data_IF_846351682247
#
_entry.id   IF_846351682247
#
_cell.length_a   1.000
_cell.length_b   1.000
_cell.length_c   1.000
_cell.angle_alpha   90.00
_cell.angle_beta   90.00
_cell.angle_gamma   90.00
#
_symmetry.space_group_name_H-M   'P 1'
#
loop_
_entity.id
_entity.type
_entity.pdbx_description
1 polymer ?
#
# COMPACT_ATOMS: atom_id res chain seq x y z
N UNK A 1 9.06 3.92 -11.70
CA UNK A 1 9.36 3.56 -10.17
C UNK A 1 9.03 4.38 -9.46
N UNK A 2 8.23 4.68 -8.15
CA UNK A 2 8.15 5.08 -7.22
C UNK A 2 8.29 4.84 -5.83
N UNK A 3 9.32 5.82 -4.82
CA UNK A 3 10.27 5.68 -3.93
C UNK A 3 9.99 6.11 -2.68
N UNK A 4 9.75 5.85 -1.29
CA UNK A 4 9.78 6.53 -0.26
C UNK A 4 10.41 5.85 0.89
N UNK A 5 11.86 5.94 1.54
CA UNK A 5 12.55 5.57 2.17
C UNK A 5 12.92 4.28 1.88
N UNK A 6 12.37 2.96 2.37
CA UNK A 6 12.69 1.82 2.02
C UNK A 6 11.71 1.33 1.51
N UNK A 7 10.31 1.87 1.15
CA UNK A 7 9.24 1.21 0.78
C UNK A 7 9.43 2.18 -1.08
N UNK A 8 9.24 1.11 -1.70
CA UNK A 8 9.43 1.05 -3.36
C UNK A 8 8.30 0.14 -3.85
N UNK A 9 7.79 1.20 -4.90
CA UNK A 9 6.42 1.21 -5.89
C UNK A 9 7.33 0.25 -7.38
N UNK A 10 6.65 -0.41 -7.69
CA UNK A 10 6.56 -0.62 -9.30
C UNK A 10 5.71 -0.69 -9.92
N UNK A 11 5.17 0.07 -11.27
CA UNK A 11 4.33 -0.78 -12.18
C UNK A 11 4.76 -1.54 -13.35
N UNK A 12 4.05 -2.77 -13.43
CA UNK A 12 4.81 -3.45 -14.58
C UNK A 12 3.86 -3.67 -15.93
N UNK A 13 4.14 -3.83 -16.99
CA UNK A 13 3.47 -4.77 -17.70
C UNK A 13 4.03 -5.86 -18.35
N UNK A 14 3.11 -6.79 -18.27
CA UNK A 14 3.25 -8.60 -18.45
C UNK A 14 3.74 -8.71 -17.24
N UNK A 15 3.37 -9.29 -16.33
CA UNK A 15 3.94 -9.48 -15.08
C UNK A 15 4.66 -10.82 -14.97
N UNK A 16 4.04 -11.78 -15.82
CA UNK A 16 4.33 -12.85 -15.64
C UNK A 16 6.38 -13.53 -16.26
N UNK A 17 6.22 -12.55 -17.22
CA UNK A 17 8.14 -11.96 -17.67
C UNK A 17 8.40 -11.10 -16.96
N UNK A 18 8.18 -9.66 -16.71
CA UNK A 18 8.97 -8.95 -16.45
C UNK A 18 9.34 -8.94 -15.36
N UNK A 19 8.14 -9.31 -14.28
CA UNK A 19 8.30 -9.04 -12.58
C UNK A 19 9.40 -10.08 -12.54
N UNK A 20 9.57 -11.35 -12.67
CA UNK A 20 10.83 -12.27 -12.63
C UNK A 20 12.17 -11.85 -12.65
N UNK A 21 12.00 -10.68 -14.27
CA UNK A 21 13.20 -9.83 -14.16
C UNK A 21 13.65 -8.86 -13.29
N UNK A 22 12.89 -8.50 -12.74
CA UNK A 22 12.82 -7.15 -12.33
C UNK A 22 12.96 -7.36 -10.83
N UNK A 23 12.25 -8.83 -9.83
CA UNK A 23 12.74 -9.15 -9.05
C UNK A 23 13.89 -10.15 -8.74
N UNK A 24 14.75 -10.42 -9.65
CA UNK A 24 16.09 -10.83 -9.79
C UNK A 24 16.85 -9.77 -9.85
N UNK A 25 16.89 -8.35 -10.76
CA UNK A 25 17.19 -7.41 -10.69
C UNK A 25 17.46 -6.86 -9.53
N UNK A 26 16.43 -6.55 -8.71
CA UNK A 26 16.53 -6.01 -7.49
C UNK A 26 17.02 -6.92 -6.59
N UNK A 27 17.20 -8.02 -6.39
CA UNK A 27 17.86 -9.13 -5.37
C UNK A 27 19.55 -9.29 -5.69
N UNK A 28 19.93 -9.17 -6.92
CA UNK A 28 21.47 -8.73 -7.35
C UNK A 28 21.95 -7.31 -6.78
N UNK A 29 20.93 -5.78 -7.09
CA UNK A 29 21.27 -4.87 -6.74
C UNK A 29 21.35 -4.91 -4.86
N UNK A 30 20.27 -5.59 -3.73
CA UNK A 30 20.55 -5.52 -2.61
C UNK A 30 21.64 -6.93 -2.12
N UNK A 31 21.77 -7.54 -3.08
CA UNK A 31 22.89 -8.15 -2.99
C UNK A 31 24.55 -7.17 -2.50
N UNK A 32 24.84 -6.71 -3.55
CA UNK A 32 25.83 -5.68 -3.93
C UNK A 32 25.92 -4.45 -2.66
N UNK A 33 24.49 -4.09 -2.66
CA UNK A 33 23.96 -3.38 -0.99
C UNK A 33 24.26 -3.62 -0.01
N UNK A 34 24.45 -4.91 -0.01
CA UNK A 34 24.28 -5.49 1.68
C UNK A 34 22.86 -5.72 2.42
N UNK A 35 21.76 -5.10 1.35
CA UNK A 35 20.50 -4.95 1.81
C UNK A 35 20.00 -6.26 1.35
N UNK A 36 18.56 -6.42 1.92
CA UNK A 36 17.43 -7.61 1.45
C UNK A 36 16.17 -7.42 1.84
N UNK A 37 15.61 -7.88 0.59
CA UNK A 37 14.38 -7.74 0.15
C UNK A 37 13.26 -8.67 1.11
N UNK A 38 12.53 -8.10 1.91
CA UNK A 38 11.35 -8.76 2.57
C UNK A 38 10.51 -9.41 1.75
N UNK A 39 10.05 -10.25 2.06
CA UNK A 39 9.25 -11.15 1.11
C UNK A 39 7.99 -11.28 1.63
N UNK A 40 7.95 -10.94 2.82
CA UNK A 40 6.40 -11.01 3.81
C UNK A 40 5.92 -9.84 3.77
N UNK A 41 6.44 -8.49 3.73
CA UNK A 41 6.59 -7.52 3.40
C UNK A 41 6.03 -6.78 1.87
N UNK A 42 6.64 -7.39 0.46
CA UNK A 42 6.28 -7.22 -0.56
C UNK A 42 5.03 -7.83 -0.95
N UNK A 43 4.09 -7.09 -1.62
CA UNK A 43 2.94 -7.83 -2.14
C UNK A 43 2.94 -7.64 -3.71
N UNK A 44 2.29 -7.93 -4.25
CA UNK A 44 1.96 -8.24 -5.67
C UNK A 44 0.36 -7.69 -5.77
N UNK A 45 -0.25 -6.20 -6.43
CA UNK A 45 -1.47 -6.38 -7.50
C UNK A 45 -1.78 -6.59 -8.69
N UNK A 46 -2.22 -7.49 -8.92
CA UNK A 46 -2.49 -7.77 -10.52
C UNK A 46 -3.83 -7.06 -10.80
N UNK A 47 -3.58 -6.77 -12.02
CA UNK A 47 -5.05 -6.47 -13.04
C UNK A 47 -5.60 -7.18 -14.18
N UNK A 48 -6.65 -7.80 -14.03
CA UNK A 48 -7.07 -8.74 -15.34
C UNK A 48 -6.18 -10.06 -15.72
N UNK A 49 -5.84 -10.85 -14.65
CA UNK A 49 -5.17 -12.03 -14.31
C UNK A 49 -6.29 -12.76 -13.81
N UNK A 50 -5.97 -14.06 -14.81
CA UNK A 50 -7.31 -15.36 -14.35
C UNK A 50 -6.53 -15.89 -13.28
N UNK A 51 -7.01 -16.20 -12.41
CA UNK A 51 -6.57 -17.50 -11.01
C UNK A 51 -5.25 -17.98 -11.55
N UNK A 52 -5.71 -19.14 -12.50
CA UNK A 52 -4.20 -19.81 -12.74
C UNK A 52 -3.29 -19.42 -12.73
N UNK A 53 -3.20 -17.50 -13.83
CA UNK A 53 -1.80 -16.99 -13.52
C UNK A 53 -1.57 -16.49 -12.76
N UNK A 54 -2.74 -15.46 -11.56
CA UNK A 54 -2.37 -15.60 -10.28
C UNK A 54 -1.24 -16.10 -9.45
N UNK A 55 -1.76 -17.58 -9.18
CA UNK A 55 -1.16 -19.06 -8.58
C UNK A 55 0.32 -18.91 -9.16
N UNK A 56 0.54 -19.11 -10.67
CA UNK A 56 1.99 -19.38 -11.16
C UNK A 56 2.48 -17.86 -11.11
N UNK A 57 2.08 -16.53 -10.72
CA UNK A 57 3.24 -15.39 -10.30
C UNK A 57 3.20 -15.47 -9.32
N UNK A 58 2.12 -16.38 -7.85
CA UNK A 58 2.74 -16.54 -6.87
C UNK A 58 3.69 -17.47 -6.22
N UNK A 59 3.83 -18.64 -7.02
CA UNK A 59 4.95 -19.24 -7.29
C UNK A 59 6.32 -19.18 -7.20
N UNK A 60 5.64 -18.34 -8.94
CA UNK A 60 7.53 -17.71 -9.38
C UNK A 60 7.78 -16.97 -8.52
N UNK A 61 7.58 -16.03 -8.39
CA UNK A 61 8.03 -14.42 -7.14
C UNK A 61 8.18 -15.45 -5.55
N UNK A 62 7.29 -16.21 -5.49
CA UNK A 62 7.43 -16.42 -3.76
C UNK A 62 7.00 -15.19 -3.11
N UNK A 63 6.06 -14.54 -3.19
CA UNK A 63 5.31 -13.40 -2.96
C UNK A 63 3.86 -13.50 -2.95
N UNK A 64 3.35 -12.83 -1.95
CA UNK A 64 1.67 -12.52 -1.92
C UNK A 64 1.23 -11.45 -3.22
N UNK A 65 0.35 -12.51 -3.68
CA UNK A 65 -0.79 -11.98 -4.80
C UNK A 65 -1.86 -11.40 -3.86
N UNK A 66 -2.56 -9.95 -4.12
CA UNK A 66 -3.22 -9.35 -3.08
C UNK A 66 -4.58 -8.53 -3.92
N UNK A 67 -5.64 -8.88 -3.73
CA UNK A 67 -6.27 -7.45 -4.14
C UNK A 67 -6.47 -5.95 -4.01
N UNK A 68 -5.54 -5.98 -2.77
CA UNK A 68 -5.13 -4.27 -2.53
C UNK A 68 -4.44 -4.21 -2.21
N UNK A 69 -3.38 -3.16 -1.73
CA UNK A 69 -2.11 -2.88 -1.42
C UNK A 69 -2.34 -1.46 -0.47
N UNK A 70 -1.46 -1.51 0.71
CA UNK A 70 -1.39 -0.31 1.27
C UNK A 70 -0.08 0.42 1.16
N UNK A 71 0.03 1.63 0.63
CA UNK A 71 1.33 2.50 0.01
C UNK A 71 1.20 3.41 0.73
N UNK A 72 1.75 4.18 1.84
CA UNK A 72 2.44 5.32 2.76
C UNK A 72 1.03 5.65 3.23
N UNK A 73 0.28 4.12 4.07
CA UNK A 73 -1.29 4.50 4.93
C UNK A 73 -2.40 4.44 3.43
N UNK A 74 -2.02 4.79 2.48
CA UNK A 74 -3.56 5.13 1.31
C UNK A 74 -3.29 3.22 0.82
N UNK A 75 -4.80 2.50 0.80
CA UNK A 75 -5.16 1.83 0.30
C UNK A 75 -5.27 1.86 -1.32
N UNK A 76 -4.30 1.13 -1.99
CA UNK A 76 -4.58 1.48 -3.45
C UNK A 76 -5.06 -0.22 -4.01
N UNK A 77 -6.14 0.07 -5.15
CA UNK A 77 -6.86 -1.04 -5.47
C UNK A 77 -6.85 -1.25 -7.22
N UNK A 78 -7.07 -2.14 -7.41
CA UNK A 78 -7.01 -2.41 -8.91
C UNK A 78 -8.22 -1.56 -10.08
N UNK A 79 -9.20 -1.21 -9.27
CA UNK A 79 -10.54 -0.03 -9.32
C UNK A 79 -10.42 1.20 -9.05
N UNK A 80 -10.02 1.75 -9.56
CA UNK A 80 -9.78 3.41 -9.49
C UNK A 80 -10.78 4.15 -8.41
N UNK A 81 -11.60 4.18 -8.95
CA UNK A 81 -12.99 4.43 -8.64
C UNK A 81 -12.87 4.02 -6.68
N UNK A 82 -12.92 2.72 -6.75
CA UNK A 82 -12.75 2.56 -4.93
C UNK A 82 -11.48 3.07 -4.23
N UNK A 83 -10.40 4.14 -4.63
CA UNK A 83 -9.50 4.53 -3.97
C UNK A 83 -10.10 5.57 -2.94
N UNK A 84 -11.24 6.53 -3.26
CA UNK A 84 -11.98 7.49 -2.86
C UNK A 84 -12.71 6.88 -1.69
N UNK A 85 -13.39 6.13 -1.91
CA UNK A 85 -14.46 5.19 -0.31
C UNK A 85 -13.22 4.42 0.55
N UNK A 86 -12.69 3.91 0.10
CA UNK A 86 -11.43 3.27 1.17
C UNK A 86 -10.64 3.79 2.15
N UNK A 87 -10.27 5.10 1.23
CA UNK A 87 -9.41 5.50 2.00
C UNK A 87 -9.80 7.64 2.76
N UNK A 88 -10.75 8.19 1.93
CA UNK A 88 -10.92 9.31 2.04
C UNK A 88 -12.43 9.33 2.98
N UNK A 89 -13.40 8.47 2.61
CA UNK A 89 -14.75 8.77 3.08
C UNK A 89 -14.63 7.93 4.31
N UNK A 90 -13.46 6.68 4.49
CA UNK A 90 -13.37 6.46 5.69
C UNK A 90 -12.74 7.20 6.64
N UNK A 91 -11.96 8.08 6.48
CA UNK A 91 -11.19 8.81 6.91
C UNK A 91 -12.25 10.14 7.74
N UNK A 92 -12.98 10.63 6.93
CA UNK A 92 -13.81 11.79 6.86
C UNK A 92 -14.42 11.75 8.07
N UNK A 93 -15.22 10.22 7.83
CA UNK A 93 -16.33 9.61 8.87
C UNK A 93 -15.72 9.37 10.42
N UNK A 94 -14.09 9.08 10.34
CA UNK A 94 -13.35 8.79 11.56
C UNK A 94 -12.77 10.47 12.07
N UNK A 95 -12.74 11.16 11.50
CA UNK A 95 -12.73 12.39 11.78
C UNK A 95 -13.76 13.26 12.26
N UNK A 96 -14.76 12.90 11.80
CA UNK A 96 -15.95 13.62 12.10
C UNK A 96 -16.85 13.01 14.01
N UNK A 97 -16.15 11.25 14.21
CA UNK A 97 -16.38 10.49 14.94
C UNK A 97 -15.72 11.05 16.21
N UNK A 98 -14.13 11.75 15.89
CA UNK A 98 -13.09 12.17 17.27
C UNK A 98 -13.29 13.51 17.13
N UNK A 99 -13.98 14.43 15.83
CA UNK A 99 -14.32 16.06 16.85
C UNK A 99 -15.70 15.78 17.35
N UNK A 100 -16.66 14.85 17.39
CA UNK A 100 -17.79 14.33 18.21
C UNK A 100 -16.81 14.21 19.78
N UNK A 101 -16.20 13.35 19.84
CA UNK A 101 -15.60 13.25 20.61
C UNK A 101 -15.14 13.88 21.91
N UNK A 102 -14.07 15.04 21.01
CA UNK A 102 -13.63 15.86 21.28
C UNK A 102 -14.72 17.27 22.10
N UNK A 103 -15.59 17.47 21.63
CA UNK A 103 -16.61 18.32 21.66
C UNK A 103 -17.26 17.90 23.43
N UNK A 104 -17.17 16.75 23.67
CA UNK A 104 -17.89 16.37 24.77
C UNK A 104 -16.52 16.82 26.08
N UNK A 105 -15.48 16.64 25.46
CA UNK A 105 -13.89 17.47 26.69
C UNK A 105 -14.39 19.04 27.09
N UNK A 106 -14.14 18.66 28.62
CA UNK A 106 -13.96 20.03 28.99
C UNK A 106 -13.10 20.73 28.97
N UNK A 107 -12.76 20.95 27.99
CA UNK A 107 -11.55 22.14 27.37
C UNK A 107 -12.29 24.07 27.05
N UNK A 108 -11.37 24.30 27.42
CA UNK A 108 -11.49 26.30 27.49
C UNK A 108 -11.40 26.19 25.78
N UNK A 109 -11.91 27.77 24.91
CA UNK A 109 -11.68 27.65 24.25
C UNK A 109 -10.48 27.58 23.76
N UNK A 110 -9.63 28.08 24.19
CA UNK A 110 -8.00 28.11 23.86
C UNK A 110 -7.75 26.81 24.32
N UNK A 111 -7.89 25.94 24.80
CA UNK A 111 -7.97 24.34 25.18
C UNK A 111 -8.12 23.78 23.70
N UNK A 112 -9.27 23.99 23.20
CA UNK A 112 -10.13 23.41 21.91
C UNK A 112 -8.99 23.48 21.00
N UNK A 113 -8.35 25.18 20.37
CA UNK A 113 -7.78 25.71 19.73
C UNK A 113 -6.69 25.14 19.25
N UNK A 114 -5.82 24.99 20.80
CA UNK A 114 -4.49 23.67 21.06
C UNK A 114 -4.71 22.74 20.54
N UNK A 115 -5.84 22.20 20.99
CA UNK A 115 -5.97 20.37 20.64
C UNK A 115 -6.12 20.15 19.11
N UNK A 116 -6.87 21.34 18.52
CA UNK A 116 -6.21 20.94 16.80
C UNK A 116 -5.53 21.28 15.94
N UNK A 117 -4.89 22.01 16.41
CA UNK A 117 -3.48 22.78 16.13
C UNK A 117 -2.55 21.48 15.99
#
# INVERSE_FOLDING_TARGET
VQAYADDLVCNLEEPLETGLKLVKKIEDFCAVAGLKINKDKTKVMTKNLINKQKNELMEKMGMQVTKKIKYLRIWLSPRCTSIKEDNYTKLMQQIKINLDKWKKLQLSFIGRIATIK
#
